data_IF_584322659022
#
_entry.id   IF_584322659022
#
_cell.length_a   1.000
_cell.length_b   1.000
_cell.length_c   1.000
_cell.angle_alpha   90.00
_cell.angle_beta   90.00
_cell.angle_gamma   90.00
#
_symmetry.space_group_name_H-M   'P 1'
#
loop_
_entity.id
_entity.type
_entity.pdbx_description
1 polymer ?
#
# COMPACT_ATOMS: atom_id res chain seq x y z
N UNK A 1 -23.87 -7.08 9.34
CA UNK A 1 -23.07 -6.38 10.54
C UNK A 1 -22.07 -5.90 8.98
N UNK A 2 -20.92 -6.62 8.76
CA UNK A 2 -19.89 -6.70 8.03
C UNK A 2 -20.29 -5.55 6.36
N UNK A 3 -21.62 -5.96 5.94
CA UNK A 3 -22.12 -5.09 4.62
C UNK A 3 -21.78 -3.49 5.41
N UNK A 4 -23.03 -3.22 6.35
CA UNK A 4 -22.79 -2.03 6.99
C UNK A 4 -21.97 -1.52 7.27
N UNK A 5 -20.83 -2.08 8.25
CA UNK A 5 -19.43 -1.25 8.55
C UNK A 5 -18.60 -1.26 7.33
N UNK A 6 -18.68 -2.25 6.15
CA UNK A 6 -18.05 -1.21 5.04
C UNK A 6 -18.61 -0.39 4.33
N UNK A 7 -19.98 -0.48 4.39
CA UNK A 7 -20.41 0.62 3.74
C UNK A 7 -20.13 2.39 4.62
N UNK A 8 -20.01 2.27 6.06
CA UNK A 8 -20.07 3.00 6.99
C UNK A 8 -18.04 3.62 6.45
N UNK A 9 -17.40 2.65 6.62
CA UNK A 9 -16.07 2.65 6.40
C UNK A 9 -15.61 3.53 4.67
N UNK A 10 -16.30 3.27 4.14
CA UNK A 10 -16.57 3.73 2.98
C UNK A 10 -16.79 5.23 2.49
N UNK A 11 -18.07 5.45 3.40
CA UNK A 11 -18.61 6.92 3.56
C UNK A 11 -17.62 7.69 4.22
N UNK A 12 -16.57 7.37 4.97
CA UNK A 12 -15.63 8.00 5.95
C UNK A 12 -15.15 8.22 5.00
N UNK A 13 -14.60 7.32 4.32
CA UNK A 13 -13.37 7.60 3.32
C UNK A 13 -13.40 8.70 2.85
N UNK A 14 -15.06 8.72 1.62
CA UNK A 14 -15.77 9.69 1.03
C UNK A 14 -15.58 10.80 1.75
N UNK A 15 -15.68 11.07 2.82
CA UNK A 15 -15.91 12.65 3.15
C UNK A 15 -14.57 13.00 3.93
N UNK A 16 -13.45 12.06 4.08
CA UNK A 16 -12.41 12.54 4.07
C UNK A 16 -12.06 13.40 2.64
N UNK A 17 -11.75 12.25 1.64
CA UNK A 17 -11.21 12.60 0.80
C UNK A 17 -12.40 14.08 -0.03
N UNK A 18 -13.30 14.22 0.29
CA UNK A 18 -13.88 15.31 -0.66
C UNK A 18 -14.42 16.92 -0.26
N UNK A 19 -13.27 16.93 1.60
CA UNK A 19 -13.58 17.81 2.33
C UNK A 19 -12.04 17.81 2.61
N UNK A 20 -11.17 17.55 2.01
CA UNK A 20 -9.47 18.17 2.55
C UNK A 20 -8.82 18.09 1.21
N UNK A 21 -8.66 19.47 1.14
CA UNK A 21 -7.25 19.28 0.09
C UNK A 21 -6.50 18.68 -0.01
N UNK A 22 -6.09 18.07 -1.20
CA UNK A 22 -4.86 16.65 -1.31
C UNK A 22 -4.23 17.33 -2.65
N UNK A 23 -3.05 17.65 -2.23
CA UNK A 23 -1.96 17.88 -3.31
C UNK A 23 -1.44 16.58 -3.96
N UNK A 24 -1.15 16.24 -4.56
CA UNK A 24 -0.74 15.31 -5.17
C UNK A 24 0.75 15.14 -6.25
N UNK A 25 1.23 14.58 -5.60
CA UNK A 25 3.33 15.26 -6.09
C UNK A 25 3.79 13.65 -6.75
N UNK A 26 4.49 13.98 -7.72
CA UNK A 26 4.92 13.15 -8.46
C UNK A 26 3.47 12.23 -9.02
N UNK A 27 3.11 12.58 -9.49
CA UNK A 27 1.83 11.64 -10.23
C UNK A 27 2.10 11.43 -11.57
N UNK A 28 3.04 12.09 -12.51
CA UNK A 28 3.47 11.96 -13.77
C UNK A 28 4.14 10.11 -13.07
N UNK A 29 5.18 9.70 -12.28
CA UNK A 29 5.30 8.46 -12.22
C UNK A 29 4.96 7.28 -12.62
N UNK A 30 3.33 6.63 -12.19
CA UNK A 30 2.19 6.01 -12.33
C UNK A 30 1.78 6.23 -13.51
N UNK A 31 1.53 7.38 -14.34
CA UNK A 31 0.85 7.64 -15.40
C UNK A 31 1.70 7.52 -16.53
N UNK A 32 3.34 7.47 -16.45
CA UNK A 32 3.55 6.55 -17.47
C UNK A 32 3.69 5.68 -17.59
N UNK A 33 3.45 4.30 -16.50
CA UNK A 33 2.77 3.04 -16.56
C UNK A 33 1.58 3.04 -16.95
N UNK A 34 0.79 3.76 -17.00
CA UNK A 34 -0.74 3.68 -17.02
C UNK A 34 -0.42 3.72 -18.36
N UNK A 35 -0.15 4.92 -19.23
CA UNK A 35 -0.26 5.08 -20.31
C UNK A 35 0.43 3.89 -21.16
N UNK A 36 1.32 3.50 -21.00
CA UNK A 36 2.28 2.22 -21.56
C UNK A 36 1.19 0.95 -21.42
N UNK A 37 0.35 0.83 -19.94
CA UNK A 37 -0.31 -0.70 -20.47
C UNK A 37 0.61 -1.18 -19.09
N UNK A 38 1.65 -1.06 -18.80
CA UNK A 38 2.90 -1.88 -17.50
C UNK A 38 2.51 -1.84 -16.38
N UNK A 39 2.34 -3.02 -15.74
CA UNK A 39 1.86 -2.93 -14.50
C UNK A 39 3.06 -3.01 -13.79
N UNK A 40 2.80 -2.43 -12.23
CA UNK A 40 3.37 -2.59 -11.27
C UNK A 40 3.05 -2.81 -10.06
N UNK A 41 3.53 -2.80 -8.58
CA UNK A 41 3.75 -3.43 -7.20
C UNK A 41 3.53 -1.77 -6.89
N UNK A 42 2.51 -1.70 -6.61
CA UNK A 42 2.28 -0.53 -5.27
C UNK A 42 2.30 -0.56 -3.92
N UNK A 43 3.46 -0.01 -3.31
CA UNK A 43 3.66 -0.08 -2.01
C UNK A 43 2.82 1.07 -1.29
N UNK A 44 2.57 0.64 0.09
CA UNK A 44 2.50 1.71 0.82
C UNK A 44 2.43 1.00 2.53
N UNK A 45 2.97 1.53 3.79
CA UNK A 45 2.52 1.13 4.96
C UNK A 45 1.08 1.00 5.37
N UNK A 46 1.24 -0.15 6.02
CA UNK A 46 -0.23 -1.10 6.41
C UNK A 46 -1.04 0.37 7.23
N UNK A 47 -0.46 0.87 8.50
CA UNK A 47 -1.04 1.63 9.00
C UNK A 47 -1.43 2.96 8.45
N UNK A 48 -0.79 3.40 7.13
CA UNK A 48 -1.26 4.73 6.33
C UNK A 48 -2.31 4.30 4.93
N UNK A 49 -2.97 3.34 5.48
CA UNK A 49 -3.75 2.92 4.10
C UNK A 49 -5.36 3.58 3.43
N UNK A 50 -5.49 4.57 4.54
CA UNK A 50 -6.84 5.10 5.06
C UNK A 50 -7.12 5.88 3.43
N UNK A 51 -6.33 6.55 3.24
CA UNK A 51 -6.22 7.74 2.31
C UNK A 51 -5.43 6.99 0.34
N UNK A 52 -5.06 6.04 0.90
CA UNK A 52 -4.45 4.74 -0.53
C UNK A 52 -5.40 5.16 -1.77
N UNK A 53 -6.66 4.98 -1.65
CA UNK A 53 -8.05 4.56 -2.53
C UNK A 53 -7.55 5.82 -3.77
N UNK A 54 -7.23 7.47 -3.06
CA UNK A 54 -7.41 8.45 -3.63
C UNK A 54 -6.07 8.60 -4.41
N UNK A 55 -4.60 7.71 -4.49
CA UNK A 55 -3.54 7.74 -5.35
C UNK A 55 -4.11 6.82 -6.55
N UNK A 56 -5.22 6.45 -6.98
CA UNK A 56 -5.78 5.40 -7.71
C UNK A 56 -6.65 6.02 -8.79
N UNK A 57 -6.49 7.06 -9.23
CA UNK A 57 -6.72 7.79 -10.41
C UNK A 57 -7.16 7.46 -11.75
N UNK A 58 -7.22 6.04 -12.22
CA UNK A 58 -7.33 5.63 -13.35
C UNK A 58 -8.31 4.41 -13.14
N UNK A 59 -8.82 3.93 -14.93
CA UNK A 59 -9.50 2.99 -15.03
C UNK A 59 -9.02 1.76 -14.88
N UNK A 60 -7.66 1.59 -15.13
CA UNK A 60 -6.32 0.20 -14.96
C UNK A 60 -6.88 -0.15 -13.64
N UNK A 61 -7.05 -1.79 -14.28
CA UNK A 61 -7.05 -2.25 -12.66
C UNK A 61 -6.06 -2.57 -11.46
N UNK A 62 -6.55 -2.71 -10.34
CA UNK A 62 -5.19 -2.94 -9.65
C UNK A 62 -6.12 -3.76 -8.66
N UNK A 63 -5.20 -4.53 -8.02
CA UNK A 63 -5.57 -6.11 -6.87
C UNK A 63 -5.25 -5.80 -6.03
N UNK A 64 -5.43 -4.98 -4.36
CA UNK A 64 -4.79 -5.11 -3.50
C UNK A 64 -4.61 -6.34 -3.00
N UNK A 65 -3.45 -6.69 -2.17
CA UNK A 65 -3.15 -7.97 -0.94
C UNK A 65 -4.06 -7.86 0.18
N UNK A 66 -5.34 -8.94 0.24
CA UNK A 66 -5.71 -8.60 1.68
C UNK A 66 -6.08 -9.61 2.47
N UNK A 67 -5.99 -10.22 3.32
CA UNK A 67 -5.79 -11.25 4.43
C UNK A 67 -7.59 -11.51 4.20
N UNK A 68 -7.93 -13.08 4.47
CA UNK A 68 -8.98 -14.02 4.56
C UNK A 68 -9.83 -13.81 5.63
N UNK A 69 -9.47 -12.83 6.81
CA UNK A 69 -9.91 -12.60 7.85
C UNK A 69 -11.27 -11.62 7.75
N UNK A 70 -11.89 -11.57 8.72
CA UNK A 70 -13.17 -11.08 8.66
C UNK A 70 -12.78 -9.38 8.68
N UNK A 71 -11.54 -9.00 9.08
CA UNK A 71 -11.09 -7.34 9.00
C UNK A 71 -11.06 -7.03 7.86
N UNK A 72 -10.05 -8.42 6.95
CA UNK A 72 -10.00 -7.98 5.84
C UNK A 72 -11.04 -8.22 5.04
N UNK A 73 -12.51 -8.80 5.12
CA UNK A 73 -13.91 -8.66 4.24
C UNK A 73 -14.70 -7.13 4.11
N UNK A 74 -14.12 -6.76 5.66
CA UNK A 74 -14.52 -5.57 5.91
C UNK A 74 -14.26 -4.59 5.06
N UNK A 75 -12.70 -4.03 4.98
CA UNK A 75 -11.59 -3.81 3.70
C UNK A 75 -11.64 -3.98 2.62
N UNK A 76 -12.03 -5.23 2.38
CA UNK A 76 -11.88 -5.70 0.52
C UNK A 76 -13.57 -5.21 0.23
N UNK A 77 -14.58 -5.13 0.61
CA UNK A 77 -15.59 -4.62 0.60
C UNK A 77 -15.82 -2.82 0.36
N UNK A 78 -14.54 -2.48 1.70
CA UNK A 78 -14.80 -1.19 1.66
C UNK A 78 -14.09 -0.54 0.04
N UNK A 79 -13.20 -1.10 -0.02
CA UNK A 79 -12.36 -0.47 -1.11
C UNK A 79 -12.56 -0.81 -2.48
N UNK A 80 -13.40 -1.92 -2.74
CA UNK A 80 -14.15 -2.18 -3.38
C UNK A 80 -15.45 -1.19 -3.98
N UNK A 81 -15.70 -0.56 -3.23
CA UNK A 81 -16.63 0.41 -3.76
C UNK A 81 -15.99 1.85 -4.41
N UNK A 82 -14.28 1.77 -4.54
CA UNK A 82 -13.43 3.06 -5.07
C UNK A 82 -13.10 1.97 -6.12
N UNK A 83 -13.62 0.86 -6.63
CA UNK A 83 -12.71 0.28 -8.11
C UNK A 83 -11.59 -0.87 -7.58
N UNK A 84 -11.31 -0.65 -6.71
CA UNK A 84 -10.47 -1.45 -5.91
C UNK A 84 -10.71 -2.91 -6.10
N UNK A 85 -9.89 -3.92 -6.87
CA UNK A 85 -9.98 -5.59 -6.63
C UNK A 85 -9.33 -6.02 -5.68
N UNK A 86 -9.59 -7.12 -5.31
CA UNK A 86 -8.87 -7.80 -4.80
C UNK A 86 -8.10 -8.78 -4.70
N UNK A 87 -6.51 -9.51 -4.03
CA UNK A 87 -6.23 -11.20 -4.01
C UNK A 87 -6.55 -11.15 -3.05
N UNK A 88 -7.41 -12.35 -1.95
CA UNK A 88 -7.28 -12.92 -1.20
C UNK A 88 -6.39 -13.92 -0.55
N UNK A 89 -5.31 -13.22 -0.10
CA UNK A 89 -4.30 -14.17 0.59
C UNK A 89 -4.53 -14.25 2.43
N UNK A 90 -3.39 -15.62 2.43
CA UNK A 90 -3.39 -16.10 4.09
C UNK A 90 -1.99 -15.69 4.62
N UNK A 91 -1.99 -14.71 5.71
CA UNK A 91 -0.50 -14.76 6.27
C UNK A 91 -1.02 -15.78 7.22
N UNK A 92 -0.06 -16.76 7.40
CA UNK A 92 -0.19 -18.42 7.89
C UNK A 92 -0.83 -18.42 9.69
N UNK A 93 -1.40 -19.23 9.96
CA UNK A 93 -2.23 -19.29 10.58
C UNK A 93 -1.58 -20.24 11.88
N UNK A 94 -0.71 -20.92 11.51
CA UNK A 94 0.19 -22.38 11.50
C UNK A 94 1.25 -22.33 11.83
N UNK A 95 2.23 -21.50 11.28
CA UNK A 95 3.67 -21.43 11.33
C UNK A 95 4.28 -22.32 10.12
N UNK A 96 3.07 -22.78 8.93
CA UNK A 96 3.50 -23.08 7.89
C UNK A 96 3.62 -22.24 6.61
N UNK A 97 4.27 -21.73 6.25
CA UNK A 97 4.40 -20.81 4.64
C UNK A 97 3.69 -21.32 3.41
N UNK A 98 2.75 -21.98 3.69
CA UNK A 98 1.79 -21.86 2.60
C UNK A 98 0.99 -20.82 2.00
N UNK A 99 0.44 -19.63 2.88
CA UNK A 99 -0.62 -18.61 2.95
C UNK A 99 0.89 -17.69 2.06
N UNK A 100 1.81 -17.28 2.71
CA UNK A 100 3.01 -16.88 1.74
C UNK A 100 2.59 -17.05 0.54
N UNK A 101 3.60 -18.43 0.35
CA UNK A 101 3.54 -18.59 -1.38
C UNK A 101 2.44 -18.72 -2.53
N UNK A 102 1.00 -18.87 -1.50
CA UNK A 102 -0.53 -18.95 -2.41
C UNK A 102 -0.42 -17.61 -3.17
N UNK A 103 -0.34 -16.05 -1.79
CA UNK A 103 -0.26 -14.87 -2.57
C UNK A 103 0.76 -14.32 -3.34
N UNK A 104 1.90 -14.72 -3.33
CA UNK A 104 3.49 -14.65 -4.05
C UNK A 104 2.43 -15.03 -5.29
N UNK A 105 2.26 -16.15 -5.60
CA UNK A 105 1.33 -16.59 -7.28
C UNK A 105 0.32 -15.97 -7.67
N UNK A 106 -0.22 -15.64 -6.08
CA UNK A 106 -1.52 -14.93 -7.01
C UNK A 106 -1.35 -13.45 -7.42
N UNK A 107 -0.28 -12.77 -6.99
CA UNK A 107 0.26 -11.39 -7.43
C UNK A 107 0.86 -11.47 -8.35
N UNK A 108 1.72 -12.37 -8.70
CA UNK A 108 2.56 -13.07 -10.11
C UNK A 108 1.71 -13.20 -11.51
N UNK A 109 0.16 -13.94 -11.26
CA UNK A 109 -0.55 -14.18 -12.26
C UNK A 109 -1.17 -13.16 -12.41
N UNK A 110 -1.54 -12.02 -11.48
CA UNK A 110 -1.98 -10.48 -11.45
C UNK A 110 -1.45 -9.56 -12.60
N UNK A 111 0.16 -9.84 -12.27
CA UNK A 111 1.31 -8.62 -12.81
C UNK A 111 0.92 -9.43 -14.25
N UNK A 112 1.36 -11.09 -14.32
CA UNK A 112 1.31 -11.08 -16.02
C UNK A 112 0.65 -11.15 -16.72
N UNK A 113 -1.02 -10.81 -16.14
CA UNK A 113 -2.37 -10.60 -16.89
C UNK A 113 -2.32 -8.82 -17.02
N UNK A 114 -1.05 -8.30 -16.81
CA UNK A 114 -1.01 -6.63 -17.06
C UNK A 114 -1.90 -5.63 -15.78
N UNK A 115 -2.32 -6.87 -14.87
CA UNK A 115 -3.02 -5.51 -13.55
C UNK A 115 -2.32 -5.02 -12.56
N UNK A 116 -2.35 -4.45 -11.91
CA UNK A 116 -0.97 -3.69 -11.13
C UNK A 116 -1.66 -4.48 -9.52
N UNK A 117 -0.38 -4.52 -8.75
CA UNK A 117 -0.93 -5.13 -7.63
C UNK A 117 -0.52 -4.07 -6.75
N UNK A 118 -1.45 -4.47 -5.28
CA UNK A 118 -0.99 -3.06 -4.03
C UNK A 118 -0.56 -4.19 -2.55
N UNK A 119 0.56 -3.83 -2.30
CA UNK A 119 1.22 -4.42 -1.18
C UNK A 119 1.85 -3.42 -0.51
N UNK A 120 1.30 -3.81 1.52
CA UNK A 120 1.76 -3.31 2.23
C UNK A 120 2.88 -4.04 2.91
N UNK A 121 4.26 -3.55 2.68
CA UNK A 121 5.71 -4.87 3.16
C UNK A 121 5.59 -4.94 4.44
N UNK A 122 5.39 -4.04 5.27
CA UNK A 122 5.11 -4.50 7.09
C UNK A 122 3.71 -5.45 7.21
N UNK A 123 3.60 -5.81 5.90
CA UNK A 123 2.59 -6.92 6.66
C UNK A 123 1.44 -6.89 7.76
N UNK A 124 0.26 -8.00 7.73
CA UNK A 124 -0.49 -7.94 8.80
C UNK A 124 -0.12 -7.67 10.17
N UNK A 125 0.81 -7.92 10.66
CA UNK A 125 1.25 -8.02 11.88
C UNK A 125 3.15 -7.31 12.34
N UNK A 126 3.50 -6.86 11.21
CA UNK A 126 4.44 -5.91 11.68
C UNK A 126 5.92 -6.42 11.58
N UNK A 127 6.97 -5.92 12.18
CA UNK A 127 6.75 -4.46 12.95
C UNK A 127 6.42 -3.90 11.86
N UNK A 128 6.09 -2.35 11.99
CA UNK A 128 5.77 -1.23 11.40
C UNK A 128 7.17 -0.51 10.86
N UNK A 129 6.48 0.10 9.46
CA UNK A 129 7.26 0.89 8.66
C UNK A 129 8.97 -0.17 8.67
N UNK A 130 9.06 -1.58 8.58
CA UNK A 130 9.58 -2.57 8.26
C UNK A 130 9.90 -3.49 7.13
N UNK A 131 9.73 -3.35 5.69
CA UNK A 131 9.55 -3.85 4.82
C UNK A 131 9.74 -5.45 5.17
N UNK A 132 9.22 -6.65 4.59
CA UNK A 132 9.49 -8.10 4.56
C UNK A 132 9.57 -8.07 3.09
N UNK A 133 10.39 -9.29 3.01
CA UNK A 133 11.22 -9.85 1.62
C UNK A 133 9.82 -9.54 0.87
N UNK A 134 9.48 -10.39 1.08
CA UNK A 134 7.70 -10.87 0.00
C UNK A 134 7.81 -9.95 -1.06
N UNK A 135 7.90 -7.97 -0.70
CA UNK A 135 7.56 -6.91 -1.91
C UNK A 135 8.95 -7.48 -3.03
N UNK A 136 10.12 -7.68 -2.58
CA UNK A 136 11.21 -7.37 -3.02
C UNK A 136 11.16 -9.17 -3.72
N UNK A 137 10.94 -10.06 -3.33
CA UNK A 137 10.52 -11.37 -4.37
C UNK A 137 10.12 -11.04 -5.28
N UNK A 138 8.43 -10.57 -5.01
CA UNK A 138 7.76 -10.51 -6.40
C UNK A 138 8.05 -9.81 -7.11
N UNK A 139 8.76 -8.47 -6.84
CA UNK A 139 9.06 -7.46 -8.00
C UNK A 139 10.38 -8.38 -8.74
N UNK A 140 11.37 -9.06 -8.14
CA UNK A 140 12.05 -9.75 -8.83
C UNK A 140 11.91 -10.63 -9.53
N UNK A 141 10.48 -11.40 -9.62
CA UNK A 141 9.77 -12.72 -9.75
C UNK A 141 9.38 -12.53 -10.86
N UNK A 142 8.55 -11.17 -11.08
CA UNK A 142 7.36 -10.43 -11.97
C UNK A 142 8.43 -9.63 -13.14
N UNK A 143 9.67 -9.13 -12.37
CA UNK A 143 10.03 -8.02 -13.45
C UNK A 143 9.67 -6.46 -13.35
N UNK A 144 8.46 -6.75 -12.26
CA UNK A 144 7.58 -5.27 -12.39
C UNK A 144 8.72 -3.95 -11.26
N UNK A 145 8.73 -3.29 -11.54
CA UNK A 145 9.13 -2.14 -10.25
C UNK A 145 8.02 -2.25 -9.34
N UNK A 146 8.70 -1.95 -7.95
CA UNK A 146 8.10 -1.19 -6.72
C UNK A 146 8.09 0.33 -7.11
N UNK A 147 6.42 0.88 -6.83
CA UNK A 147 6.38 2.34 -6.85
C UNK A 147 6.01 2.59 -5.16
N UNK A 148 6.63 2.90 -4.58
CA UNK A 148 6.18 3.88 -3.49
C UNK A 148 5.61 4.71 -3.12
N UNK A 149 4.36 4.64 -2.88
CA UNK A 149 3.45 5.55 -2.37
C UNK A 149 2.95 6.38 -1.03
N UNK A 150 2.70 7.27 -0.26
CA UNK A 150 2.62 7.60 0.96
C UNK A 150 1.33 8.68 1.32
N UNK A 151 0.74 8.91 2.11
CA UNK A 151 -0.23 10.14 2.20
C UNK A 151 0.10 10.30 3.83
N UNK A 152 -0.17 11.62 3.34
CA UNK A 152 0.10 12.32 5.21
C UNK A 152 -1.42 13.50 4.82
N UNK A 153 -1.63 13.93 6.46
CA UNK A 153 -2.38 15.10 6.54
C UNK A 153 -2.45 16.06 7.61
N UNK A 154 -3.09 17.27 7.92
CA UNK A 154 -2.69 17.93 8.72
C UNK A 154 -3.48 17.70 9.88
N UNK A 155 -4.72 16.75 9.88
CA UNK A 155 -5.69 16.78 11.01
C UNK A 155 -5.60 15.07 11.36
N UNK A 156 -5.33 14.39 11.91
CA UNK A 156 -5.42 12.79 12.27
C UNK A 156 -5.22 12.27 13.85
N UNK A 157 -5.87 11.38 13.77
CA UNK A 157 -5.33 10.49 14.83
C UNK A 157 -4.75 9.40 14.65
N UNK A 158 -3.81 9.17 15.42
CA UNK A 158 -3.10 7.59 15.59
C UNK A 158 -3.37 6.99 16.34
N UNK A 159 -3.90 5.82 16.16
CA UNK A 159 -4.73 4.77 16.98
C UNK A 159 -3.52 3.86 18.13
N UNK A 160 -4.31 3.51 18.98
CA UNK A 160 -2.73 2.13 20.16
C UNK A 160 -2.54 1.18 19.09
N UNK A 161 -2.92 0.95 18.11
CA UNK A 161 -2.74 -0.05 17.38
C UNK A 161 -1.19 -0.71 16.70
N UNK A 162 -0.58 -2.14 16.74
CA UNK A 162 0.87 -2.62 16.24
C UNK A 162 1.38 -1.59 15.09
N UNK A 163 0.29 -1.13 14.11
CA UNK A 163 0.94 -0.55 12.74
C UNK A 163 0.57 0.94 13.28
N UNK A 164 -0.23 1.38 14.59
CA UNK A 164 -0.08 2.58 14.61
C UNK A 164 -1.04 3.41 13.50
N UNK A 165 -1.93 2.95 13.39
CA UNK A 165 -2.89 2.89 12.15
C UNK A 165 -3.35 4.78 12.54
N UNK A 166 -3.18 5.36 11.22
CA UNK A 166 -3.46 7.01 10.40
C UNK A 166 -5.02 7.37 10.55
N UNK A 167 -6.19 7.35 10.90
CA UNK A 167 -7.10 7.88 11.17
C UNK A 167 -7.14 9.38 10.45
N UNK A 168 -6.92 9.81 9.27
CA UNK A 168 -7.28 10.94 8.67
C UNK A 168 -8.45 11.45 8.75
N UNK A 169 -8.63 12.95 8.89
CA UNK A 169 -9.43 13.46 9.81
C UNK A 169 -10.09 14.60 8.55
N UNK A 170 -11.89 14.80 8.34
CA UNK A 170 -12.14 15.72 7.35
C UNK A 170 -11.39 17.50 7.77
N UNK A 171 -11.66 17.77 6.63
CA UNK A 171 -11.29 19.28 6.20
C UNK A 171 -9.55 19.48 7.00
N UNK A 172 -8.98 18.38 6.11
CA UNK A 172 -7.34 18.75 6.56
C UNK A 172 -7.05 19.34 5.28
N UNK A 173 -5.93 19.95 5.31
CA UNK A 173 -4.33 19.47 4.08
C UNK A 173 -3.69 18.41 4.40
N UNK A 174 -3.89 17.84 2.92
CA UNK A 174 -2.99 16.34 2.95
C UNK A 174 -2.59 16.47 1.86
N UNK A 175 -1.08 15.44 1.35
CA UNK A 175 -0.23 15.07 0.54
C UNK A 175 -0.67 13.92 0.13
N UNK A 176 -0.44 13.11 -1.09
CA UNK A 176 0.13 12.24 -1.79
C UNK A 176 1.32 12.26 -2.30
N UNK A 177 2.41 11.36 -1.83
CA UNK A 177 3.51 11.51 -2.59
C UNK A 177 4.05 10.06 -3.00
N UNK A 178 4.48 10.12 -4.43
CA UNK A 178 4.86 8.92 -5.09
C UNK A 178 6.30 9.20 -5.37
N UNK A 179 6.64 8.35 -4.88
CA UNK A 179 8.36 7.88 -5.26
C UNK A 179 8.43 7.10 -6.78
N UNK A 180 10.17 7.49 -6.86
CA UNK A 180 10.81 6.70 -7.69
C UNK A 180 10.61 4.63 -8.08
N UNK A 181 10.65 4.43 -9.10
CA UNK A 181 10.29 2.96 -9.35
C UNK A 181 11.39 2.47 -8.70
N UNK A 182 11.55 1.95 -8.08
CA UNK A 182 12.54 0.31 -7.13
C UNK A 182 12.39 -1.09 -8.53
N UNK A 183 13.45 -1.03 -8.79
CA UNK A 183 13.69 -2.44 -9.61
C UNK A 183 14.45 -3.24 -9.09
N UNK A 184 13.96 -4.44 -8.60
CA UNK A 184 15.08 -5.98 -8.26
C UNK A 184 15.07 -6.39 -10.08
N UNK A 185 16.84 -6.45 -9.92
CA UNK A 185 16.77 -7.46 -11.29
C UNK A 185 16.15 -9.08 -11.31
N UNK A 186 16.01 -9.73 -12.05
CA UNK A 186 15.30 -10.82 -11.86
C UNK A 186 16.52 -12.02 -11.84
N UNK A 187 17.40 -11.64 -11.96
CA UNK A 187 18.61 -12.51 -11.44
C UNK A 187 19.39 -12.23 -10.34
N UNK A 188 18.96 -11.28 -9.42
CA UNK A 188 19.19 -10.84 -8.25
C UNK A 188 19.14 -11.65 -7.11
N UNK A 189 20.74 -12.56 -6.44
CA UNK A 189 20.86 -13.43 -5.36
C UNK A 189 20.04 -12.78 -4.46
N UNK A 190 20.22 -13.48 -3.32
CA UNK A 190 19.46 -13.32 -2.12
C UNK A 190 19.97 -12.36 -1.73
N UNK A 191 21.48 -11.95 -1.12
CA UNK A 191 21.69 -10.38 -1.18
C UNK A 191 21.18 -9.18 -1.91
N UNK A 192 21.11 -9.36 -3.47
CA UNK A 192 20.52 -7.92 -3.80
C UNK A 192 18.69 -8.21 -4.09
N UNK A 193 17.98 -9.34 -3.79
CA UNK A 193 16.58 -9.36 -2.78
C UNK A 193 16.42 -8.26 -1.76
N UNK A 194 17.77 -8.59 -0.87
CA UNK A 194 17.52 -8.32 0.53
C UNK A 194 18.12 -6.40 0.04
N UNK A 195 18.96 -6.03 -0.49
CA UNK A 195 18.97 -4.81 -1.10
C UNK A 195 17.48 -3.71 -1.33
N UNK A 196 17.04 -4.91 -2.71
CA UNK A 196 15.60 -4.31 -3.09
C UNK A 196 15.22 -4.32 -1.49
N UNK A 197 14.83 -4.57 -0.90
CA UNK A 197 13.90 -4.87 0.49
C UNK A 197 14.20 -3.61 0.85
N UNK A 198 15.38 -3.66 1.32
CA UNK A 198 15.97 -2.37 2.06
C UNK A 198 15.64 -1.03 1.23
N UNK A 199 15.87 -0.90 -0.11
CA UNK A 199 15.67 0.56 -0.91
C UNK A 199 13.75 0.66 -1.02
N UNK A 200 13.00 -0.20 -0.44
CA UNK A 200 11.60 -0.18 -0.69
C UNK A 200 11.36 0.66 0.63
N UNK A 201 11.97 -0.08 1.41
CA UNK A 201 11.95 0.55 3.22
C UNK A 201 12.28 1.63 3.26
N UNK A 202 13.46 2.20 2.96
CA UNK A 202 13.82 3.21 2.61
C UNK A 202 13.70 4.72 2.13
N UNK A 203 12.73 4.14 0.79
CA UNK A 203 12.16 5.04 0.08
C UNK A 203 10.47 5.37 0.43
N UNK A 204 9.98 4.22 1.16
CA UNK A 204 8.52 4.38 2.21
C UNK A 204 8.98 5.69 3.41
N UNK A 205 10.19 5.05 4.22
CA UNK A 205 10.12 5.74 5.48
C UNK A 205 10.70 7.38 5.28
N UNK A 206 11.40 7.30 4.14
CA UNK A 206 11.78 9.05 3.78
C UNK A 206 10.22 9.46 3.15
N UNK A 207 9.54 9.03 1.92
CA UNK A 207 8.44 9.67 1.69
C UNK A 207 7.74 10.22 3.00
N UNK A 208 7.54 9.40 3.98
CA UNK A 208 6.49 9.34 4.89
C UNK A 208 6.78 10.57 5.91
N UNK A 209 8.20 10.46 5.86
CA UNK A 209 8.88 11.83 6.87
C UNK A 209 8.43 12.95 5.72
N UNK A 210 9.14 13.17 4.69
CA UNK A 210 8.56 14.39 3.55
C UNK A 210 7.08 14.78 3.57
N UNK A 211 6.10 13.65 3.19
CA UNK A 211 5.03 13.90 3.22
C UNK A 211 4.36 14.96 4.67
N UNK A 212 4.93 14.16 5.69
CA UNK A 212 4.52 14.49 6.77
C UNK A 212 5.04 16.33 7.13
N UNK A 213 6.49 16.21 6.87
CA UNK A 213 7.10 17.59 7.03
C UNK A 213 5.94 18.68 6.11
N UNK A 214 5.63 18.57 4.97
CA UNK A 214 4.48 19.33 3.99
C UNK A 214 3.73 19.72 4.69
N UNK A 215 2.69 18.82 5.61
CA UNK A 215 1.49 19.21 6.02
C UNK A 215 1.75 19.39 8.08
N UNK A 216 2.79 19.85 7.72
CA UNK A 216 3.40 20.23 9.43
C UNK A 216 2.97 19.50 10.72
N UNK A 217 3.11 18.17 9.95
CA UNK A 217 2.82 16.88 11.29
C UNK A 217 4.32 16.23 11.19
N UNK A 218 4.79 15.65 12.47
CA UNK A 218 5.66 14.77 13.04
C UNK A 218 5.33 13.46 12.35
N UNK A 219 6.14 12.52 11.66
CA UNK A 219 6.00 11.35 11.19
C UNK A 219 5.98 10.32 12.50
N UNK A 220 4.90 9.58 12.40
CA UNK A 220 4.62 8.44 13.19
C UNK A 220 6.59 7.17 13.49
N UNK A 221 6.73 7.35 14.59
CA UNK A 221 8.33 6.45 13.94
C UNK A 221 8.23 5.21 13.82
N UNK A 222 9.04 4.61 13.62
CA UNK A 222 8.98 3.22 13.35
C UNK A 222 9.25 1.95 14.46
N UNK A 223 8.81 1.40 14.43
CA UNK A 223 9.24 -0.19 15.36
C UNK A 223 10.42 0.28 15.89
N UNK A 224 10.61 -0.44 17.06
CA UNK A 224 11.81 -0.07 18.18
C UNK A 224 12.45 -1.63 17.72
#
# INVERSE_FOLDING_TARGET
VTALVSALAALYIRLVLATSRIDVIGQDIPERFWQKGEPFILAFWHGQMLMMVRSWQTSRPIRMLISQNHDGEVIARAIGRFGIGTVRGSSDKNGKDKGGRAAIRLMLKTLKAGNCVGFTPDGPKGPRFVAKEGVAVVARMSGAPVIPVVAASSRRKVVGSWDRFVINLPFSRAVILWGEPIHVPRDADAAGVEAGRFQVEEALNRLSADACARVGMTPVEAAA
#
